data_IF_465984720024
#
_entry.id   IF_465984720024
#
_cell.length_a   1.000
_cell.length_b   1.000
_cell.length_c   1.000
_cell.angle_alpha   90.00
_cell.angle_beta   90.00
_cell.angle_gamma   90.00
#
_symmetry.space_group_name_H-M   'P 1'
#
loop_
_entity.id
_entity.type
_entity.pdbx_description
1 polymer ?
#
# COMPACT_ATOMS: atom_id res chain seq x y z
N UNK A 1 -5.15 20.64 -5.08
CA UNK A 1 -6.40 20.61 -3.37
C UNK A 1 -5.73 19.28 -2.53
N UNK A 2 -5.94 18.03 -2.90
CA UNK A 2 -6.19 16.84 -2.29
C UNK A 2 -4.38 16.48 -1.62
N UNK A 3 -3.62 16.68 -2.93
CA UNK A 3 -2.43 16.75 -2.62
C UNK A 3 -1.71 17.31 -1.26
N UNK A 4 -2.05 18.98 -1.71
CA UNK A 4 -1.90 20.10 -0.53
C UNK A 4 -2.11 19.14 0.62
N UNK A 5 -3.51 19.44 0.79
CA UNK A 5 -4.27 18.48 1.95
C UNK A 5 -3.26 17.33 2.98
N UNK A 6 -2.97 16.35 2.16
CA UNK A 6 -1.95 15.17 2.70
C UNK A 6 -0.75 15.98 3.10
N UNK A 7 -0.12 16.75 1.74
CA UNK A 7 1.35 17.25 2.77
C UNK A 7 1.20 18.06 3.53
N UNK A 8 0.21 18.67 3.93
CA UNK A 8 -0.29 19.47 5.00
C UNK A 8 -0.16 19.20 6.56
N UNK A 9 -0.32 17.44 6.21
CA UNK A 9 -0.73 16.55 7.52
C UNK A 9 -1.65 15.69 7.75
N UNK A 10 -2.55 15.90 6.65
CA UNK A 10 -4.12 15.63 6.54
C UNK A 10 -4.26 13.78 6.50
N UNK A 11 -5.37 13.70 6.20
CA UNK A 11 -5.77 11.86 5.99
C UNK A 11 -6.93 12.20 5.11
N UNK A 12 -6.69 11.07 4.20
CA UNK A 12 -8.07 11.17 3.31
C UNK A 12 -8.19 9.63 2.80
N UNK A 13 -9.40 9.53 1.88
CA UNK A 13 -9.87 8.39 1.44
C UNK A 13 -9.87 8.07 0.19
N UNK A 14 -8.98 7.25 -1.04
CA UNK A 14 -8.59 6.89 -1.66
C UNK A 14 -9.47 5.85 -2.56
N UNK A 15 -9.98 5.73 -3.63
CA UNK A 15 -10.14 4.40 -4.54
C UNK A 15 -8.80 3.77 -4.75
N UNK A 16 -8.95 1.80 -4.51
CA UNK A 16 -7.88 1.28 -5.64
C UNK A 16 -8.58 0.16 -6.13
N UNK A 17 -7.92 -0.64 -7.18
CA UNK A 17 -8.26 -1.56 -7.69
C UNK A 17 -8.58 -2.77 -6.55
N UNK A 18 -8.08 -2.94 -5.49
CA UNK A 18 -8.64 -3.73 -4.37
C UNK A 18 -9.33 -3.57 -3.45
N UNK A 19 -9.21 -2.77 -2.24
CA UNK A 19 -10.16 -1.93 -1.57
C UNK A 19 -9.79 -0.49 -1.37
N UNK A 20 -10.95 0.70 -0.61
CA UNK A 20 -10.42 2.04 -0.75
C UNK A 20 -9.70 1.70 0.58
N UNK A 21 -8.69 2.52 0.43
CA UNK A 21 -7.57 3.54 1.00
C UNK A 21 -7.69 4.43 1.98
N UNK A 22 -7.30 4.11 3.29
CA UNK A 22 -7.44 5.26 4.34
C UNK A 22 -5.63 6.13 3.84
N UNK A 23 -5.31 7.09 3.81
CA UNK A 23 -3.85 7.31 3.44
C UNK A 23 -3.23 8.75 4.17
N UNK A 24 -2.59 8.79 4.06
CA UNK A 24 -1.19 9.98 5.13
C UNK A 24 0.11 9.99 4.33
N UNK A 25 0.56 11.33 4.14
CA UNK A 25 1.71 11.26 3.76
C UNK A 25 2.94 10.53 5.25
N UNK A 26 3.83 9.75 4.55
CA UNK A 26 4.94 8.89 5.20
C UNK A 26 5.32 10.01 6.96
N UNK A 27 5.29 11.04 6.68
CA UNK A 27 5.74 11.82 7.80
C UNK A 27 4.74 11.99 8.82
N UNK A 28 3.13 11.37 8.47
CA UNK A 28 2.13 12.11 9.25
C UNK A 28 1.22 10.71 9.49
N UNK A 29 2.05 9.41 9.02
CA UNK A 29 1.55 8.38 8.95
C UNK A 29 0.86 7.62 10.43
N UNK A 30 1.56 8.08 11.43
CA UNK A 30 1.27 8.08 12.85
C UNK A 30 -0.20 8.66 12.78
N UNK A 31 -0.54 9.15 12.27
CA UNK A 31 -2.61 9.49 12.59
C UNK A 31 -3.48 8.40 11.83
N UNK A 32 -2.90 7.24 10.98
CA UNK A 32 -3.54 5.96 10.10
C UNK A 32 -3.60 5.47 11.80
N UNK A 33 -2.80 4.61 12.69
CA UNK A 33 -2.83 4.26 13.23
C UNK A 33 -4.00 4.95 14.23
N UNK A 34 -4.06 5.78 14.93
CA UNK A 34 -5.07 6.73 15.30
C UNK A 34 -6.31 6.63 15.18
N UNK A 35 -6.87 6.57 14.12
CA UNK A 35 -8.14 6.67 12.84
C UNK A 35 -8.63 5.33 12.91
N UNK A 36 -7.63 4.53 12.44
CA UNK A 36 -8.15 3.53 12.68
C UNK A 36 -8.14 3.00 14.07
N UNK A 37 -7.57 2.84 15.37
CA UNK A 37 -8.28 2.46 16.65
C UNK A 37 -6.95 1.21 16.87
N UNK A 38 -5.76 0.95 15.69
CA UNK A 38 -5.20 0.10 15.46
C UNK A 38 -4.29 0.06 16.12
N UNK A 39 -3.06 -1.09 16.74
CA UNK A 39 -1.83 -1.14 17.03
C UNK A 39 -0.83 -0.62 16.42
N UNK A 40 0.37 -0.06 16.58
CA UNK A 40 1.14 0.31 15.85
C UNK A 40 2.19 -0.73 15.05
N UNK A 41 1.65 -2.22 15.83
CA UNK A 41 2.75 -2.83 15.28
C UNK A 41 2.24 -3.55 14.01
N UNK A 42 1.27 -2.99 13.91
CA UNK A 42 0.69 -3.95 12.08
C UNK A 42 1.13 -2.76 11.15
N UNK A 43 1.60 -3.45 10.62
CA UNK A 43 2.33 -1.92 9.29
C UNK A 43 1.93 -1.49 8.09
N UNK A 44 1.86 -0.19 7.85
CA UNK A 44 1.30 0.51 6.88
C UNK A 44 2.24 0.31 5.18
N UNK A 45 1.24 0.25 4.08
CA UNK A 45 1.72 0.06 3.51
C UNK A 45 2.41 1.06 2.22
N UNK A 46 3.57 1.03 1.92
CA UNK A 46 4.15 2.56 0.73
C UNK A 46 3.41 2.41 -0.29
N UNK A 47 2.48 3.22 -0.70
CA UNK A 47 2.10 3.40 -2.18
C UNK A 47 2.37 4.26 -3.07
N UNK A 48 2.80 4.17 -4.28
CA UNK A 48 3.69 5.18 -5.45
C UNK A 48 2.45 5.09 -6.52
N UNK A 49 3.04 6.06 -7.33
CA UNK A 49 2.53 6.50 -8.96
C UNK A 49 3.21 5.61 -9.67
N UNK A 50 4.46 5.10 -9.39
CA UNK A 50 5.58 4.70 -10.43
C UNK A 50 6.08 3.71 -9.01
N UNK A 51 7.00 2.20 -9.91
CA UNK A 51 8.01 1.68 -9.15
C UNK A 51 9.30 1.75 -8.92
N UNK A 52 9.79 3.22 -9.69
CA UNK A 52 11.09 3.67 -9.68
C UNK A 52 11.27 4.57 -7.78
N UNK A 53 10.14 5.04 -7.20
CA UNK A 53 10.33 5.52 -6.52
C UNK A 53 9.85 4.65 -5.23
N UNK A 54 9.77 3.62 -5.30
CA UNK A 54 9.81 2.83 -4.84
C UNK A 54 10.97 1.71 -4.34
N UNK A 55 11.55 1.63 -5.95
CA UNK A 55 12.87 0.39 -5.73
C UNK A 55 13.93 1.44 -5.13
N UNK A 56 13.67 3.05 -5.28
CA UNK A 56 15.09 3.65 -4.95
C UNK A 56 15.30 3.37 -3.38
N UNK A 57 14.10 2.70 -2.78
CA UNK A 57 14.14 2.73 -1.11
C UNK A 57 14.74 0.89 -0.50
N UNK A 58 15.06 0.42 -1.73
CA UNK A 58 15.59 -1.07 -1.28
C UNK A 58 16.82 -1.47 -1.35
N UNK A 59 17.40 -2.26 -0.99
CA UNK A 59 18.37 -2.64 -1.74
C UNK A 59 18.54 -3.42 -3.58
N UNK A 60 20.11 -3.43 -3.98
CA UNK A 60 19.65 -3.80 -5.29
C UNK A 60 19.47 -5.43 -5.40
N UNK A 61 19.76 -6.19 -4.69
CA UNK A 61 19.40 -7.41 -4.92
C UNK A 61 18.29 -8.22 -4.64
N UNK A 62 17.64 -7.09 -3.64
CA UNK A 62 15.82 -7.07 -3.39
C UNK A 62 15.01 -6.62 -4.90
N UNK A 63 15.95 -5.28 -4.97
CA UNK A 63 15.16 -4.87 -6.26
C UNK A 63 15.11 -5.63 -7.57
N UNK A 64 16.26 -6.30 -8.08
CA UNK A 64 16.77 -7.47 -9.44
C UNK A 64 15.85 -8.27 -8.89
N UNK A 65 15.71 -8.95 -7.46
CA UNK A 65 14.18 -10.22 -7.71
C UNK A 65 12.67 -9.31 -7.81
N UNK A 66 12.79 -7.99 -7.60
CA UNK A 66 11.48 -7.35 -7.33
C UNK A 66 10.49 -7.44 -8.73
N UNK A 67 12.08 -6.82 -9.95
CA UNK A 67 11.67 -6.32 -10.98
C UNK A 67 10.84 -6.83 -12.08
N UNK A 68 10.90 -8.59 -12.38
CA UNK A 68 10.38 -9.34 -12.86
C UNK A 68 8.43 -9.68 -12.34
N UNK A 69 8.19 -9.26 -10.73
CA UNK A 69 6.99 -9.16 -10.40
C UNK A 69 6.11 -8.19 -10.78
N UNK A 70 7.31 -7.34 -10.78
CA UNK A 70 6.68 -5.87 -10.92
C UNK A 70 6.09 -5.50 -12.56
N UNK A 71 7.49 -6.25 -13.52
CA UNK A 71 6.71 -5.80 -14.49
C UNK A 71 5.24 -6.84 -15.01
N UNK A 72 5.36 -7.79 -14.34
CA UNK A 72 3.77 -8.64 -14.50
C UNK A 72 2.31 -7.91 -13.62
N UNK A 73 2.86 -7.51 -13.14
CA UNK A 73 1.55 -7.20 -11.21
C UNK A 73 1.23 -5.51 -11.13
N UNK A 74 2.26 -5.02 -11.63
CA UNK A 74 2.12 -3.59 -11.00
C UNK A 74 2.35 -2.80 -12.77
N UNK A 75 1.10 -1.63 -12.47
CA UNK A 75 0.07 -1.29 -11.34
C UNK A 75 -1.03 -2.52 -11.50
N UNK A 76 -0.82 -2.88 -9.60
CA UNK A 76 -1.77 -3.89 -9.71
C UNK A 76 -2.25 -3.90 -7.93
N UNK A 77 -2.70 -5.48 -7.70
CA UNK A 77 -3.01 -6.08 -6.79
C UNK A 77 -2.39 -6.73 -5.99
N UNK A 78 -0.32 -6.24 -6.14
CA UNK A 78 0.48 -7.11 -5.56
C UNK A 78 1.11 -6.48 -4.34
N UNK A 79 1.85 -6.35 -3.67
CA UNK A 79 2.04 -5.76 -2.15
C UNK A 79 3.31 -6.13 -1.86
N UNK A 80 4.82 -5.94 -2.42
CA UNK A 80 5.96 -6.64 -2.11
C UNK A 80 6.70 -5.73 -0.63
N UNK A 81 6.91 -6.53 -0.27
CA UNK A 81 7.40 -6.68 1.49
C UNK A 81 8.85 -6.30 1.16
N UNK A 82 9.76 -5.57 1.23
CA UNK A 82 11.17 -5.53 0.82
C UNK A 82 11.73 -4.57 1.92
N UNK A 83 13.42 -4.71 2.22
CA UNK A 83 14.23 -4.61 3.17
C UNK A 83 14.26 -3.08 2.52
N UNK A 84 14.60 -1.86 3.53
CA UNK A 84 14.53 -0.87 3.64
C UNK A 84 15.58 -0.08 4.88
N UNK A 85 16.53 0.76 4.22
CA UNK A 85 17.33 0.98 5.00
C UNK A 85 17.11 2.59 5.55
N UNK A 86 16.11 3.11 5.02
CA UNK A 86 15.50 4.64 5.33
C UNK A 86 14.68 4.80 6.51
N UNK A 87 14.47 6.26 7.19
CA UNK A 87 13.58 6.56 8.17
C UNK A 87 12.06 6.34 8.29
N UNK A 88 12.04 6.10 6.93
CA UNK A 88 10.35 5.44 6.13
C UNK A 88 9.83 4.24 7.16
N UNK A 89 11.08 3.09 7.05
CA UNK A 89 10.68 2.19 7.74
C UNK A 89 10.34 2.07 9.37
N UNK A 90 10.51 2.86 9.68
CA UNK A 90 10.28 3.20 11.58
C UNK A 90 9.00 4.02 11.37
N UNK A 91 8.87 5.24 10.01
CA UNK A 91 7.16 5.41 10.24
C UNK A 91 6.25 4.76 9.77
N UNK A 92 6.23 3.37 9.42
CA UNK A 92 5.32 2.63 8.55
C UNK A 92 5.71 1.47 8.68
N UNK A 93 6.19 0.50 9.08
CA UNK A 93 6.42 -0.81 10.23
C UNK A 93 7.67 -0.25 11.19
N UNK A 94 6.90 0.44 12.35
CA UNK A 94 8.40 0.27 13.32
C UNK A 94 9.26 -0.76 14.26
N UNK A 95 8.46 -2.06 13.40
CA UNK A 95 9.11 -2.99 14.37
C UNK A 95 10.14 -4.08 13.21
N UNK A 96 9.95 -3.50 11.76
CA UNK A 96 11.19 -3.93 11.13
C UNK A 96 11.69 -2.92 10.36
N UNK A 97 13.21 -3.07 9.55
CA UNK A 97 13.63 -2.13 8.63
C UNK A 97 12.75 -3.36 7.11
N UNK A 98 11.64 -3.42 7.05
CA UNK A 98 10.85 -3.37 5.56
C UNK A 98 9.74 -2.62 5.84
N UNK A 99 9.48 -2.47 4.54
CA UNK A 99 8.19 -1.82 4.28
C UNK A 99 7.65 -2.73 3.14
N UNK A 100 6.16 -2.80 3.02
CA UNK A 100 5.06 -3.30 2.56
C UNK A 100 4.94 -2.05 1.36
N UNK A 101 4.90 -2.18 -0.33
CA UNK A 101 5.24 -1.59 -1.32
C UNK A 101 4.82 -1.93 -2.33
N UNK A 102 3.82 -1.09 -3.05
CA UNK A 102 2.52 -0.80 -4.28
C UNK A 102 2.52 0.16 -5.19
N UNK A 103 2.37 -0.28 -6.58
CA UNK A 103 1.85 0.78 -7.34
C UNK A 103 0.25 0.33 -7.83
N UNK A 104 -0.83 0.98 -7.07
CA UNK A 104 -2.34 0.98 -7.35
C UNK A 104 -2.29 0.86 -9.03
N UNK A 105 -3.83 -0.10 -9.83
CA UNK A 105 -3.85 -0.02 -10.91
C UNK A 105 -5.37 0.92 -10.81
N UNK A 106 -5.16 2.08 -10.41
CA UNK A 106 -6.32 3.13 -10.24
C UNK A 106 -6.02 4.28 -10.72
N UNK A 107 -6.47 4.55 -11.77
CA UNK A 107 -5.76 6.35 -12.09
C UNK A 107 -5.95 7.20 -11.39
N UNK A 108 -7.08 8.00 -11.12
CA UNK A 108 -7.43 8.97 -9.58
C UNK A 108 -6.52 8.78 -8.62
N UNK A 109 -5.93 7.22 -8.10
CA UNK A 109 -5.18 7.21 -7.17
C UNK A 109 -3.85 7.53 -7.51
N UNK A 110 -3.10 7.17 -8.43
CA UNK A 110 -2.29 7.13 -9.38
C UNK A 110 -1.59 8.82 -9.33
N UNK A 111 -2.97 9.77 -10.63
CA UNK A 111 -2.23 10.48 -10.68
C UNK A 111 -2.50 12.05 -9.56
N UNK A 112 -3.18 11.25 -8.25
CA UNK A 112 -2.62 11.82 -6.76
C UNK A 112 -1.42 11.91 -6.14
N UNK A 113 -0.55 10.46 -6.54
CA UNK A 113 0.69 10.14 -5.53
C UNK A 113 1.43 10.79 -6.94
N UNK A 114 1.43 10.90 -8.38
CA UNK A 114 1.90 11.79 -9.16
C UNK A 114 2.33 12.88 -8.39
N UNK A 115 1.27 13.08 -7.78
CA UNK A 115 1.22 15.16 -6.99
C UNK A 115 2.00 14.73 -5.75
N UNK A 116 1.64 14.09 -5.24
CA UNK A 116 2.01 14.09 -3.64
C UNK A 116 3.35 13.51 -3.21
N UNK A 117 4.06 12.84 -4.14
CA UNK A 117 4.85 11.52 -4.03
C UNK A 117 3.94 10.28 -3.05
N UNK A 118 5.08 9.34 -3.27
CA UNK A 118 4.74 8.43 -1.88
C UNK A 118 3.70 8.61 -0.88
N UNK A 119 2.58 7.62 -0.64
CA UNK A 119 1.39 7.67 0.52
C UNK A 119 2.23 6.68 1.77
N UNK A 120 2.13 6.35 2.78
CA UNK A 120 1.68 5.45 3.75
C UNK A 120 -0.06 5.29 3.76
N UNK A 121 -0.64 3.81 3.51
CA UNK A 121 -1.71 3.61 3.16
C UNK A 121 -2.25 2.16 4.25
N UNK A 122 -3.86 2.02 4.21
CA UNK A 122 -3.75 0.91 4.80
C UNK A 122 -5.55 1.02 4.70
N UNK A 123 -5.98 -0.17 4.11
CA UNK A 123 -7.38 -0.26 4.09
C UNK A 123 -8.18 0.70 4.76
N UNK A 124 -9.28 1.20 4.38
CA UNK A 124 -10.29 1.93 4.85
C UNK A 124 -11.75 1.36 5.54
N UNK A 125 -11.07 0.49 7.11
CA UNK A 125 -11.80 0.44 7.81
C UNK A 125 -11.54 0.25 9.09
N UNK A 126 -12.33 0.57 10.02
CA UNK A 126 -11.68 0.08 11.74
C UNK A 126 -11.22 -0.64 12.27
N UNK A 127 -10.00 -0.77 13.04
CA UNK A 127 -9.62 -2.05 13.10
C UNK A 127 -10.83 -3.29 13.74
N UNK A 128 -10.72 -4.58 13.40
CA UNK A 128 -11.66 -5.44 12.89
C UNK A 128 -13.01 -5.58 12.49
N UNK A 129 -13.29 -3.99 11.77
CA UNK A 129 -14.54 -4.20 10.77
C UNK A 129 -14.33 -4.76 9.52
N UNK A 130 -14.59 -5.11 8.71
CA UNK A 130 -15.25 -5.05 7.44
C UNK A 130 -14.42 -4.38 6.99
N UNK A 131 -13.81 -4.49 5.63
CA UNK A 131 -13.36 -3.46 4.73
C UNK A 131 -14.15 -3.34 4.12
N UNK A 132 -14.45 -1.42 3.73
CA UNK A 132 -15.06 -0.57 3.19
C UNK A 132 -15.07 -1.23 1.25
N UNK A 133 -16.30 -0.98 0.77
CA UNK A 133 -15.96 -1.82 -0.56
C UNK A 133 -16.13 -0.81 -1.70
N UNK A 134 -16.98 0.72 -0.81
CA UNK A 134 -17.79 1.70 -1.52
C UNK A 134 -17.01 3.87 -1.20
N UNK A 135 -16.92 4.19 -1.93
CA UNK A 135 -16.55 5.74 -0.92
C UNK A 135 -17.59 5.78 0.10
N UNK A 136 -19.14 5.66 -0.26
CA UNK A 136 -19.85 5.44 1.25
C UNK A 136 -19.58 4.83 2.28
N UNK A 137 -19.27 3.82 2.01
CA UNK A 137 -18.97 3.09 3.65
C UNK A 137 -17.63 3.56 3.64
N UNK A 138 -16.45 3.77 3.16
CA UNK A 138 -15.25 4.72 3.52
C UNK A 138 -15.65 5.70 4.28
N UNK A 139 -16.01 6.92 3.59
CA UNK A 139 -16.93 7.97 4.33
C UNK A 139 -17.65 7.87 5.77
N UNK A 140 -18.40 7.12 5.82
CA UNK A 140 -18.96 6.34 7.04
C UNK A 140 -18.62 5.52 8.22
N UNK A 141 -16.96 4.73 7.68
CA UNK A 141 -16.12 4.35 8.51
C UNK A 141 -15.22 5.64 9.17
N UNK A 142 -15.20 6.29 8.04
CA UNK A 142 -14.20 7.61 8.74
C UNK A 142 -15.06 9.01 8.43
N UNK A 143 -15.91 9.53 9.26
CA UNK A 143 -16.73 10.82 9.19
C UNK A 143 -15.71 12.13 9.13
N UNK A 144 -15.53 12.86 8.17
CA UNK A 144 -15.23 14.13 8.12
C UNK A 144 -13.26 14.30 7.30
N UNK A 145 -13.51 12.97 6.95
CA UNK A 145 -12.23 12.81 6.07
C UNK A 145 -12.46 12.80 4.71
N UNK A 146 -11.87 13.78 4.22
CA UNK A 146 -12.00 13.78 2.50
C UNK A 146 -11.73 12.66 1.48
N UNK A 147 -12.52 12.45 0.60
CA UNK A 147 -12.85 11.44 -0.27
C UNK A 147 -12.02 12.12 -1.47
N UNK A 148 -11.19 11.48 -2.46
CA UNK A 148 -10.85 11.27 -3.84
C UNK A 148 -11.79 11.84 -5.04
N UNK A 149 -11.61 12.91 -5.67
CA UNK A 149 -12.67 12.87 -6.72
C UNK A 149 -11.83 12.18 -7.74
N UNK A 150 -13.11 11.86 -8.66
CA UNK A 150 -14.20 12.00 -8.92
C UNK A 150 -15.14 11.05 -7.87
N UNK A 151 -16.31 11.13 -7.57
CA UNK A 151 -16.92 10.51 -7.55
C UNK A 151 -18.14 9.76 -8.30
N UNK A 152 -18.89 8.85 -8.42
CA UNK A 152 -18.57 7.57 -7.30
C UNK A 152 -17.66 6.91 -7.64
N UNK A 153 -16.55 6.24 -6.74
CA UNK A 153 -15.58 5.28 -7.25
C UNK A 153 -15.55 4.47 -8.01
N UNK A 154 -14.84 3.80 -8.94
CA UNK A 154 -14.86 2.51 -9.84
C UNK A 154 -15.31 1.56 -8.50
N UNK A 155 -15.88 0.81 -8.95
CA UNK A 155 -16.02 -0.79 -8.24
C UNK A 155 -14.78 -1.61 -7.76
N UNK A 156 -14.51 -2.18 -7.02
CA UNK A 156 -12.99 -2.46 -6.40
C UNK A 156 -13.40 -3.94 -7.00
N UNK A 157 -12.33 -4.85 -6.79
CA UNK A 157 -12.53 -6.48 -6.59
C UNK A 157 -12.94 -6.73 -5.73
N UNK A 158 -13.12 -6.15 -4.60
CA UNK A 158 -13.04 -6.34 -3.17
C UNK A 158 -12.33 -7.34 -2.46
N UNK A 159 -11.03 -7.71 -3.08
CA UNK A 159 -10.19 -8.56 -2.60
C UNK A 159 -9.26 -7.89 -2.05
N UNK A 160 -8.21 -8.34 -1.07
CA UNK A 160 -6.95 -7.97 -0.49
C UNK A 160 -5.95 -7.60 -1.78
N UNK A 161 -4.88 -7.13 -1.63
CA UNK A 161 -3.61 -7.19 -2.56
C UNK A 161 -2.95 -8.63 -1.92
N UNK A 162 -2.12 -9.58 -2.89
CA UNK A 162 -1.78 -10.53 -2.23
C UNK A 162 -0.56 -9.81 -1.71
N UNK A 163 0.39 -10.62 -0.64
CA UNK A 163 1.35 -9.71 0.45
C UNK A 163 2.54 -10.86 -0.03
N UNK A 164 3.84 -11.04 -1.00
CA UNK A 164 4.57 -11.30 -0.36
C UNK A 164 5.95 -10.39 0.06
N UNK A 165 6.57 -11.03 0.82
CA UNK A 165 7.70 -10.59 1.42
C UNK A 165 9.48 -11.03 1.03
N UNK A 166 10.12 -10.65 0.42
CA UNK A 166 11.83 -10.93 0.10
C UNK A 166 12.02 -11.26 1.29
N UNK A 167 12.62 -12.58 1.55
CA UNK A 167 13.29 -12.85 2.37
C UNK A 167 14.98 -13.09 2.24
N UNK A 168 15.26 -13.10 1.03
CA UNK A 168 16.52 -13.42 0.24
C UNK A 168 17.00 -13.01 -1.04
N UNK A 169 18.18 -13.26 -1.47
CA UNK A 169 18.18 -13.52 -2.96
C UNK A 169 17.31 -14.51 -3.63
N UNK A 170 16.70 -14.81 -4.42
CA UNK A 170 15.39 -15.68 -5.27
C UNK A 170 14.66 -15.85 -3.95
N UNK A 171 14.39 -15.29 -2.89
CA UNK A 171 13.34 -16.15 -2.28
C UNK A 171 12.40 -15.07 -1.56
N UNK A 172 11.42 -15.56 -1.80
CA UNK A 172 9.78 -14.92 -1.38
C UNK A 172 9.27 -16.20 -0.47
N UNK A 173 8.40 -15.28 0.60
CA UNK A 173 7.35 -15.77 1.60
C UNK A 173 5.85 -14.94 1.44
N UNK A 174 5.02 -15.82 1.21
CA UNK A 174 3.60 -15.32 1.47
C UNK A 174 3.22 -15.13 2.02
N UNK A 175 2.94 -13.88 2.69
CA UNK A 175 2.39 -13.33 4.03
C UNK A 175 1.05 -13.68 3.68
N UNK A 176 0.07 -13.17 2.80
CA UNK A 176 -1.41 -13.27 2.72
C UNK A 176 -1.57 -13.53 0.97
N UNK A 177 -2.52 -14.51 1.04
CA UNK A 177 -3.18 -14.60 -0.66
C UNK A 177 -4.43 -13.54 -0.46
N UNK A 178 -4.14 -12.66 -1.35
CA UNK A 178 -4.90 -11.91 -2.20
C UNK A 178 -5.52 -12.16 -3.80
N UNK A 179 -5.67 -10.78 -4.13
CA UNK A 179 -6.26 -11.10 -5.36
C UNK A 179 -5.43 -11.65 -6.74
N UNK A 180 -4.10 -11.65 -6.58
CA UNK A 180 -3.33 -12.80 -7.33
C UNK A 180 -2.75 -13.70 -6.83
N UNK A 181 -2.66 -15.06 -7.31
CA UNK A 181 -2.78 -15.99 -6.97
C UNK A 181 -1.47 -16.17 -7.08
N UNK A 182 -0.83 -17.04 -6.39
CA UNK A 182 0.98 -17.66 -5.68
C UNK A 182 1.35 -18.55 -6.12
N UNK A 183 1.04 -19.65 -6.78
CA UNK A 183 1.32 -20.11 -7.55
C UNK A 183 2.21 -20.28 -9.07
N UNK A 184 1.09 -18.73 -9.13
CA UNK A 184 2.07 -17.93 -10.50
C UNK A 184 3.68 -17.57 -9.84
N UNK A 185 3.84 -17.34 -8.57
CA UNK A 185 5.02 -16.37 -7.76
C UNK A 185 6.42 -17.66 -7.66
N UNK A 186 5.55 -18.99 -7.20
CA UNK A 186 6.28 -19.98 -6.81
C UNK A 186 7.15 -20.83 -7.84
N UNK A 187 7.25 -19.90 -8.94
CA UNK A 187 8.19 -20.64 -9.80
C UNK A 187 9.56 -20.49 -9.46
N UNK A 188 9.95 -19.30 -8.76
CA UNK A 188 11.46 -19.63 -7.87
C UNK A 188 11.76 -20.84 -7.64
N UNK A 189 13.05 -21.26 -7.34
CA UNK A 189 13.48 -22.43 -6.66
C UNK A 189 12.83 -22.75 -5.58
N UNK A 190 12.67 -23.68 -4.32
CA UNK A 190 12.64 -23.81 -3.25
C UNK A 190 13.61 -23.26 -2.18
N UNK A 191 13.77 -22.37 -1.74
CA UNK A 191 14.35 -21.48 -0.55
C UNK A 191 15.12 -22.84 0.25
N UNK A 192 15.79 -23.19 -0.03
CA UNK A 192 16.77 -23.83 1.06
C UNK A 192 17.31 -23.59 2.33
#
# INVERSE_FOLDING_TARGET
EMARHLLGGGAALLPTDTLPALAAAPDHAAQIWSLRRRPQDKPLILMASQADHLLALTSEEARADAEPLIDRFWPGALTLVLPVTSRLSQNLNPSRATLGMRVPDCGATRALLSQSGPLATTSANASGAPSSRSAAEAGAAFPGLPLLSPLPWPVPSGLASTVIAWTSPGCWQVLRQGAVMVDVIERSPPCS
#
